data_IF_421462250496
#
_entry.id   IF_421462250496
#
_cell.length_a   1.000
_cell.length_b   1.000
_cell.length_c   1.000
_cell.angle_alpha   90.00
_cell.angle_beta   90.00
_cell.angle_gamma   90.00
#
_symmetry.space_group_name_H-M   'P 1'
#
loop_
_entity.id
_entity.type
_entity.pdbx_description
1 polymer ?
#
# COMPACT_ATOMS: atom_id res chain seq x y z
N UNK A 1 -17.37 14.80 -14.35
CA UNK A 1 -17.99 14.01 -12.95
C UNK A 1 -16.75 13.52 -12.27
N UNK A 2 -16.35 13.79 -11.17
CA UNK A 2 -15.97 13.11 -10.03
C UNK A 2 -16.52 11.63 -9.64
N UNK A 3 -15.99 10.66 -10.08
CA UNK A 3 -16.14 9.80 -9.39
C UNK A 3 -15.41 9.15 -8.68
N UNK A 4 -16.32 9.06 -7.60
CA UNK A 4 -16.27 8.57 -5.88
C UNK A 4 -15.28 6.97 -5.53
N UNK A 5 -14.57 7.20 -7.09
CA UNK A 5 -13.96 5.35 -7.02
C UNK A 5 -12.95 5.44 -6.81
N UNK A 6 -11.82 4.96 -6.06
CA UNK A 6 -10.57 4.59 -5.93
C UNK A 6 -9.91 4.02 -7.21
N UNK A 7 -8.83 4.53 -7.96
CA UNK A 7 -8.33 4.22 -9.02
C UNK A 7 -6.55 3.68 -8.38
N UNK A 8 -6.50 2.42 -8.58
CA UNK A 8 -5.25 1.27 -8.66
C UNK A 8 -4.54 1.59 -9.48
N UNK A 9 -3.19 1.84 -9.65
CA UNK A 9 -2.32 2.06 -10.84
C UNK A 9 -0.89 1.39 -10.47
N UNK A 10 0.20 0.82 -11.25
CA UNK A 10 1.50 0.49 -11.31
C UNK A 10 2.51 1.45 -12.21
N UNK A 11 3.21 0.72 -12.72
CA UNK A 11 4.17 0.81 -13.80
C UNK A 11 5.42 1.91 -13.58
N UNK A 12 4.88 2.91 -12.68
CA UNK A 12 6.23 3.56 -12.76
C UNK A 12 6.75 3.43 -11.38
N UNK A 13 7.04 2.50 -10.41
CA UNK A 13 7.80 1.84 -9.80
C UNK A 13 7.83 2.89 -8.25
N UNK A 14 7.36 3.76 -8.33
CA UNK A 14 7.00 5.02 -7.27
C UNK A 14 5.76 4.77 -6.36
N UNK A 15 5.43 4.26 -5.52
CA UNK A 15 4.40 4.23 -4.82
C UNK A 15 3.20 5.78 -4.68
N UNK A 16 2.22 5.20 -4.35
CA UNK A 16 1.28 6.51 -4.38
C UNK A 16 0.43 6.25 -3.33
N UNK A 17 0.17 6.68 -2.11
CA UNK A 17 -0.90 6.06 -0.86
C UNK A 17 -1.38 7.52 -0.39
N UNK A 18 -2.76 8.61 -1.36
CA UNK A 18 -2.98 9.50 -0.48
C UNK A 18 -3.75 9.23 0.37
N UNK A 19 -3.35 10.44 1.83
CA UNK A 19 -4.42 10.54 3.12
C UNK A 19 -5.94 10.72 2.41
N UNK A 20 -6.91 10.39 2.86
CA UNK A 20 -8.10 10.55 3.45
C UNK A 20 -8.63 12.51 2.68
N UNK A 21 -9.15 12.39 1.82
CA UNK A 21 -9.80 14.18 1.22
C UNK A 21 -8.30 14.42 0.64
N UNK A 22 -7.03 14.03 0.58
CA UNK A 22 -5.67 14.35 -0.63
C UNK A 22 -6.53 13.89 -2.18
N UNK A 23 -7.02 12.96 -2.87
CA UNK A 23 -7.91 11.82 -3.72
C UNK A 23 -8.28 10.71 -3.25
N UNK A 24 -7.98 9.62 -4.26
CA UNK A 24 -8.60 8.55 -5.03
C UNK A 24 -7.65 7.69 -5.61
N UNK A 25 -6.73 8.33 -5.74
CA UNK A 25 -5.09 7.84 -6.99
C UNK A 25 -4.02 7.03 -5.90
N UNK A 26 -4.11 5.57 -5.82
CA UNK A 26 -3.27 4.74 -5.65
C UNK A 26 -2.39 3.85 -6.59
N UNK A 27 -1.21 4.25 -5.98
CA UNK A 27 -0.19 3.62 -6.95
C UNK A 27 0.80 2.19 -5.99
N UNK A 28 0.50 1.06 -6.36
CA UNK A 28 1.38 0.11 -5.37
C UNK A 28 2.46 0.12 -5.36
N UNK A 29 3.49 0.80 -6.44
CA UNK A 29 4.58 1.18 -6.32
C UNK A 29 5.41 0.31 -7.53
N UNK A 30 6.41 -0.72 -7.20
CA UNK A 30 6.81 -1.45 -7.50
C UNK A 30 6.65 -3.01 -7.47
N UNK A 31 5.59 -3.74 -8.05
CA UNK A 31 5.10 -4.64 -7.31
C UNK A 31 5.77 -6.41 -7.47
N UNK A 32 6.76 -6.17 -8.53
CA UNK A 32 8.41 -7.00 -8.61
C UNK A 32 9.75 -5.85 -7.87
N UNK A 33 10.44 -6.24 -7.02
CA UNK A 33 11.66 -5.52 -6.76
C UNK A 33 12.54 -6.51 -6.56
N UNK A 34 14.02 -6.48 -7.39
CA UNK A 34 14.95 -7.21 -6.56
C UNK A 34 14.66 -7.22 -4.77
N UNK A 35 14.52 -8.77 -4.32
CA UNK A 35 14.28 -8.96 -2.66
C UNK A 35 12.86 -8.50 -2.45
N UNK A 36 12.13 -7.54 -3.23
CA UNK A 36 10.86 -7.04 -2.25
C UNK A 36 9.99 -6.93 -3.27
N UNK A 37 8.66 -7.23 -2.95
CA UNK A 37 7.68 -6.86 -3.68
C UNK A 37 6.65 -5.17 -2.88
N UNK A 38 6.12 -4.65 -3.66
CA UNK A 38 4.95 -4.05 -2.62
C UNK A 38 3.36 -3.90 -3.42
N UNK A 39 2.65 -4.15 -2.60
CA UNK A 39 0.99 -3.94 -2.58
C UNK A 39 0.25 -3.39 -1.92
N UNK A 40 -0.94 -3.17 -2.56
CA UNK A 40 -2.13 -2.85 -1.60
C UNK A 40 -2.76 -3.86 -1.02
N UNK A 41 -2.78 -4.01 0.25
CA UNK A 41 -3.07 -4.81 1.29
C UNK A 41 -5.04 -4.24 1.78
N UNK A 42 -6.05 -5.13 1.27
CA UNK A 42 -7.08 -5.30 2.50
C UNK A 42 -7.41 -6.00 3.13
N UNK A 43 -7.81 -5.36 4.20
CA UNK A 43 -8.22 -6.31 5.53
C UNK A 43 -8.97 -5.89 6.68
N UNK A 44 -10.01 -6.73 6.94
CA UNK A 44 -10.75 -5.64 8.17
C UNK A 44 -11.57 -4.46 7.72
N UNK A 45 -11.21 -3.98 6.12
CA UNK A 45 -12.07 -2.74 6.01
C UNK A 45 -11.08 -1.86 6.33
N UNK A 46 -10.00 -2.14 6.15
CA UNK A 46 -8.23 -0.93 6.43
C UNK A 46 -7.96 -1.56 4.95
N UNK A 47 -7.58 -0.39 4.58
CA UNK A 47 -6.28 -0.53 3.13
C UNK A 47 -5.02 0.19 3.64
N UNK A 48 -3.88 -0.91 3.16
CA UNK A 48 -2.94 -0.27 3.50
C UNK A 48 -1.42 -0.37 2.27
N UNK A 49 -0.34 0.50 2.10
CA UNK A 49 0.26 0.04 1.09
C UNK A 49 1.76 -0.59 2.05
N UNK A 50 1.97 -2.02 1.36
CA UNK A 50 2.88 -3.43 2.26
C UNK A 50 3.88 -3.26 1.46
N UNK A 51 4.90 -3.78 2.23
CA UNK A 51 6.29 -4.07 1.39
C UNK A 51 6.59 -5.40 1.86
N UNK A 52 6.55 -6.51 1.01
CA UNK A 52 7.43 -7.52 1.29
C UNK A 52 8.53 -7.88 1.01
N UNK A 53 9.32 -8.26 1.56
CA UNK A 53 10.80 -8.58 1.38
C UNK A 53 11.58 -10.03 2.49
N UNK A 54 12.90 -9.79 2.40
CA UNK A 54 13.66 -10.19 2.78
C UNK A 54 13.97 -9.59 3.93
N UNK A 55 14.27 -10.10 5.40
CA UNK A 55 14.19 -9.64 6.56
C UNK A 55 15.88 -10.78 7.08
N UNK A 56 16.15 -10.40 8.14
CA UNK A 56 17.50 -11.11 8.64
C UNK A 56 17.15 -11.79 10.34
N UNK A 57 17.00 -12.45 11.15
CA UNK A 57 16.88 -12.45 12.38
C UNK A 57 18.11 -12.27 13.05
N UNK A 58 18.19 -11.87 14.94
CA UNK A 58 19.29 -11.80 15.09
C UNK A 58 20.51 -13.00 15.25
N UNK A 59 19.92 -14.03 14.62
CA UNK A 59 20.38 -15.30 14.62
C UNK A 59 21.12 -15.53 13.57
N UNK A 60 20.76 -14.76 12.33
CA UNK A 60 21.70 -14.14 11.14
C UNK A 60 20.70 -15.41 10.30
N UNK A 61 19.38 -15.95 10.60
CA UNK A 61 18.35 -16.53 9.80
C UNK A 61 17.61 -15.39 8.91
N UNK A 62 17.50 -16.37 7.32
CA UNK A 62 16.90 -15.22 6.64
C UNK A 62 15.21 -15.28 6.52
N UNK A 63 14.56 -14.57 6.24
CA UNK A 63 12.92 -14.91 6.56
C UNK A 63 12.27 -13.66 5.53
N UNK A 64 10.92 -14.32 5.15
CA UNK A 64 10.18 -13.54 4.27
C UNK A 64 9.58 -12.33 5.23
N UNK A 65 9.63 -11.20 5.33
CA UNK A 65 8.60 -10.17 6.41
C UNK A 65 8.09 -8.58 5.69
N UNK A 66 6.70 -8.63 6.30
CA UNK A 66 6.09 -7.66 6.04
C UNK A 66 5.99 -6.69 6.51
N UNK A 67 6.03 -5.32 6.13
CA UNK A 67 6.33 -3.67 6.32
C UNK A 67 5.21 -3.29 5.82
N UNK A 68 4.70 -2.41 6.66
CA UNK A 68 3.53 -1.70 6.13
C UNK A 68 4.35 0.06 5.73
N UNK A 69 4.24 0.14 4.89
CA UNK A 69 4.50 1.69 4.44
C UNK A 69 3.79 2.75 3.42
N UNK A 70 2.56 2.15 3.78
CA UNK A 70 1.76 3.17 4.33
C UNK A 70 0.38 3.03 4.53
N UNK A 71 -0.70 3.87 5.00
CA UNK A 71 -2.00 3.53 5.86
C UNK A 71 -1.41 2.67 7.08
N UNK A 72 -1.93 1.99 7.98
CA UNK A 72 -3.24 1.62 7.50
C UNK A 72 -4.41 2.60 7.70
N UNK A 73 -5.69 2.41 6.93
CA UNK A 73 -6.46 3.92 6.82
C UNK A 73 -7.89 2.92 7.13
N UNK A 74 -9.14 3.60 7.17
CA UNK A 74 -10.00 2.79 6.60
C UNK A 74 -10.81 3.46 5.61
N UNK A 75 -11.16 2.22 4.98
CA UNK A 75 -11.40 2.92 3.19
C UNK A 75 -12.98 3.77 3.76
N UNK A 76 -13.64 3.55 4.61
CA UNK A 76 -14.95 4.56 4.79
C UNK A 76 -14.55 5.88 4.55
N UNK A 77 -12.98 6.18 5.06
CA UNK A 77 -12.58 7.55 5.31
C UNK A 77 -11.97 8.21 4.09
N UNK A 78 -11.56 7.55 2.99
CA UNK A 78 -11.93 8.07 1.83
C UNK A 78 -12.89 8.52 1.09
N UNK A 79 -14.16 8.11 1.70
CA UNK A 79 -15.54 8.44 1.00
C UNK A 79 -16.59 9.61 1.85
N UNK A 80 -16.28 9.42 3.26
CA UNK A 80 -16.89 10.88 4.64
C UNK A 80 -16.45 12.04 2.87
N UNK A 81 -17.75 12.70 3.33
CA UNK A 81 -17.85 14.02 3.13
C UNK A 81 -17.42 14.82 4.28
N UNK A 82 -16.54 15.90 3.82
CA UNK A 82 -16.07 16.60 4.53
C UNK A 82 -17.09 17.47 4.80
#
# INVERSE_FOLDING_TARGET
VKNNTPLIAGHTHRPVFPEPGEGLYFNDGSCVHPWSITAIEITSGEISLVKWGQKTKEDGAVYIGKNIIGGPRRIEEYFAEG
#
